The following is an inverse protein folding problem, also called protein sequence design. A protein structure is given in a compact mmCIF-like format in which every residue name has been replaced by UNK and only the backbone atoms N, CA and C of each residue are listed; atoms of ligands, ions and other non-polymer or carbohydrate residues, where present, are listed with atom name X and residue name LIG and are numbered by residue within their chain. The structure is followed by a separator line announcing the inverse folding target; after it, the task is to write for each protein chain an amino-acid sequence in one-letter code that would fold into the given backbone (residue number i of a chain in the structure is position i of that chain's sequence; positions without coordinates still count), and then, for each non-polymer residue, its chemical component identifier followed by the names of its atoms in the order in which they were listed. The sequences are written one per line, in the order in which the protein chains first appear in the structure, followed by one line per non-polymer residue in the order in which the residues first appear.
data_IF_687758486826
#
_entry.id   IF_687758486826
#
_cell.length_a   1.000
_cell.length_b   1.000
_cell.length_c   1.000
_cell.angle_alpha   90.00
_cell.angle_beta   90.00
_cell.angle_gamma   90.00
#
_symmetry.space_group_name_H-M   'P 1'
#
loop_
_entity.id
_entity.type
_entity.pdbx_description
1 polymer ?
#
# COMPACT_ATOMS: atom_id res chain seq x y z
N UNK A 1 15.64 41.70 8.89
CA UNK A 1 16.29 40.55 8.41
C UNK A 1 15.28 39.34 7.69
N UNK A 2 14.85 39.43 6.59
CA UNK A 2 14.00 38.38 6.16
C UNK A 2 14.71 37.09 6.01
N UNK A 3 14.28 36.18 6.00
CA UNK A 3 14.95 34.53 5.47
C UNK A 3 14.35 33.98 4.86
N UNK A 4 14.81 34.57 3.66
CA UNK A 4 14.47 34.16 2.02
C UNK A 4 14.53 32.42 2.41
N UNK A 5 13.03 31.81 2.21
CA UNK A 5 13.02 30.60 1.98
C UNK A 5 13.54 29.95 0.72
N UNK A 6 14.32 29.65 0.71
CA UNK A 6 14.73 28.98 -0.50
C UNK A 6 14.11 27.88 -0.90
N UNK A 7 13.15 27.47 -1.94
CA UNK A 7 12.29 26.38 -1.98
C UNK A 7 13.63 24.62 -1.67
N UNK A 8 13.19 24.28 -0.72
CA UNK A 8 14.57 23.16 -1.29
C UNK A 8 14.37 22.39 -2.58
N UNK A 9 15.40 22.92 -3.48
CA UNK A 9 15.55 21.88 -4.67
C UNK A 9 15.49 20.46 -4.34
N UNK A 10 14.94 19.56 -4.59
CA UNK A 10 14.60 18.01 -5.21
C UNK A 10 16.13 17.51 -5.81
N UNK A 11 16.84 16.87 -5.44
CA UNK A 11 17.56 16.84 -6.23
C UNK A 11 16.71 15.07 -7.14
N UNK A 12 16.76 15.30 -8.09
CA UNK A 12 16.02 13.87 -9.20
C UNK A 12 16.73 12.35 -8.88
N UNK A 13 15.64 11.96 -8.37
CA UNK A 13 16.18 10.37 -7.91
C UNK A 13 15.79 9.57 -9.42
N UNK A 14 16.63 8.74 -9.85
CA UNK A 14 16.77 8.34 -11.26
C UNK A 14 15.99 6.40 -11.06
N UNK A 15 14.88 6.06 -11.29
CA UNK A 15 14.31 4.56 -10.77
C UNK A 15 15.74 3.79 -10.77
N UNK A 16 15.81 2.92 -10.61
CA UNK A 16 17.41 1.59 -10.35
C UNK A 16 16.63 0.90 -11.72
N UNK A 17 17.73 -0.02 -12.41
CA UNK A 17 17.25 -0.62 -13.22
C UNK A 17 17.60 -2.44 -12.41
N UNK A 18 16.68 -3.25 -12.82
CA UNK A 18 16.98 -4.79 -11.97
C UNK A 18 15.57 -5.28 -11.71
N UNK A 19 15.67 -6.52 -10.54
CA UNK A 19 14.51 -7.37 -10.22
C UNK A 19 15.02 -6.79 -8.86
N UNK A 20 13.80 -5.75 -8.29
CA UNK A 20 13.94 -5.50 -6.67
C UNK A 20 12.83 -6.38 -6.27
N UNK A 21 13.35 -6.93 -4.84
CA UNK A 21 12.34 -7.30 -4.08
C UNK A 21 11.17 -6.48 -4.06
N UNK A 22 9.95 -6.92 -4.14
CA UNK A 22 8.44 -5.63 -3.47
C UNK A 22 8.89 -5.66 -1.85
N UNK A 23 8.83 -4.20 -1.92
CA UNK A 23 8.82 -3.70 -0.33
C UNK A 23 7.41 -2.34 0.06
N UNK A 24 6.41 -3.02 0.95
CA UNK A 24 5.32 -2.32 1.01
C UNK A 24 5.30 -1.75 2.49
N UNK A 25 4.71 -0.33 2.91
CA UNK A 25 4.75 0.60 4.16
C UNK A 25 3.50 -0.18 5.13
N UNK A 26 3.91 -0.78 5.98
CA UNK A 26 3.43 -1.54 6.74
C UNK A 26 1.93 -0.50 7.75
N UNK A 27 2.13 0.37 6.96
CA UNK A 27 0.36 1.20 7.36
C UNK A 27 -0.40 0.95 6.57
N UNK A 28 -0.06 1.46 5.02
CA UNK A 28 -0.88 0.95 4.54
C UNK A 28 -1.18 -0.79 4.11
N UNK A 29 -0.59 -1.89 4.32
CA UNK A 29 -1.23 -3.05 4.97
C UNK A 29 -1.78 -3.07 6.15
N UNK A 30 -1.96 -2.16 6.91
CA UNK A 30 -2.76 -2.07 8.34
C UNK A 30 -4.56 -1.53 8.22
N UNK A 31 -3.88 -0.40 7.53
CA UNK A 31 -5.52 0.12 7.40
C UNK A 31 -5.77 0.93 6.13
N UNK A 32 -7.48 1.21 5.67
CA UNK A 32 -8.10 1.24 4.70
C UNK A 32 -7.54 2.42 4.05
N UNK A 33 -6.82 2.68 3.37
CA UNK A 33 -6.42 3.90 2.50
C UNK A 33 -6.54 4.09 1.13
N UNK A 34 -7.34 2.97 0.62
CA UNK A 34 -7.54 2.22 -0.51
C UNK A 34 -9.09 2.20 -0.94
N UNK A 35 -9.81 2.83 -2.00
CA UNK A 35 -10.70 1.54 -2.61
C UNK A 35 -10.71 0.17 -2.88
N UNK A 36 -11.81 -0.52 -2.07
CA UNK A 36 -11.74 -2.34 -2.83
C UNK A 36 -12.20 -2.35 -4.16
N UNK A 37 -12.90 -1.37 -4.59
CA UNK A 37 -13.74 -1.81 -5.84
C UNK A 37 -13.20 -1.25 -6.83
N UNK A 38 -13.13 -1.97 -8.18
CA UNK A 38 -12.78 -1.07 -9.40
C UNK A 38 -13.82 -0.30 -9.90
N UNK A 39 -14.81 -0.14 -9.04
CA UNK A 39 -15.55 1.22 -9.77
C UNK A 39 -15.10 2.10 -8.57
N UNK A 40 -15.64 3.46 -9.52
CA UNK A 40 -15.50 4.90 -9.08
C UNK A 40 -16.22 5.13 -7.34
N UNK A 41 -15.01 5.23 -6.86
CA UNK A 41 -15.59 5.66 -5.37
C UNK A 41 -15.49 7.11 -4.94
N UNK A 42 -17.10 7.96 -4.81
CA UNK A 42 -16.33 9.02 -3.93
C UNK A 42 -17.15 9.17 -2.47
N UNK A 43 -17.54 8.10 -2.10
CA UNK A 43 -17.70 7.82 -0.85
C UNK A 43 -16.52 8.05 -0.10
N UNK A 44 -16.64 8.89 1.31
CA UNK A 44 -15.26 8.64 1.60
C UNK A 44 -15.05 7.62 2.50
N UNK A 45 -13.94 7.33 3.05
CA UNK A 45 -13.40 6.03 3.80
C UNK A 45 -13.40 6.65 5.08
N UNK A 46 -14.34 6.56 6.34
CA UNK A 46 -14.10 7.25 7.46
C UNK A 46 -13.50 6.08 8.41
N UNK A 47 -12.27 5.78 9.06
CA UNK A 47 -12.41 4.95 10.22
C UNK A 47 -11.65 5.21 10.89
N UNK A 48 -12.09 4.76 12.34
CA UNK A 48 -11.95 5.27 13.74
C UNK A 48 -11.58 3.66 14.74
N UNK A 49 -10.78 3.69 15.14
CA UNK A 49 -10.39 2.87 16.06
C UNK A 49 -9.62 3.09 17.69
N UNK A 50 -9.89 3.04 18.29
CA UNK A 50 -8.92 3.56 19.35
C UNK A 50 -8.95 4.85 19.18
N UNK A 51 -7.48 5.42 19.28
CA UNK A 51 -6.77 6.64 18.99
C UNK A 51 -6.55 7.20 17.22
N UNK A 52 -6.72 5.89 16.67
CA UNK A 52 -6.40 6.06 14.91
C UNK A 52 -8.11 6.28 14.35
N UNK A 53 -7.22 7.43 13.52
CA UNK A 53 -8.56 8.54 12.96
C UNK A 53 -7.84 8.47 11.45
N UNK A 54 -8.65 8.08 10.53
CA UNK A 54 -8.72 8.11 9.34
C UNK A 54 -9.32 8.46 8.02
N UNK A 55 -9.30 9.46 7.44
CA UNK A 55 -10.41 9.84 6.38
C UNK A 55 -9.67 10.16 5.15
N UNK A 56 -10.08 9.40 3.96
CA UNK A 56 -9.63 9.45 3.12
C UNK A 56 -11.02 9.74 1.84
N UNK A 57 -10.41 10.90 1.24
CA UNK A 57 -11.37 11.77 0.65
C UNK A 57 -11.48 11.56 -0.99
N UNK A 58 -12.23 12.07 -2.40
CA UNK A 58 -12.25 11.65 -3.19
C UNK A 58 -12.65 12.90 -4.11
N UNK A 59 -12.10 13.43 -5.52
CA UNK A 59 -12.98 14.24 -6.37
C UNK A 59 -13.73 13.38 -7.28
N UNK A 60 -14.78 13.98 -6.98
CA UNK A 60 -16.22 13.77 -8.40
C UNK A 60 -15.39 13.51 -9.97
N UNK A 61 -13.81 14.10 -10.49
CA UNK A 61 -13.89 13.93 -11.50
C UNK A 61 -13.39 12.24 -11.44
N UNK A 62 -11.92 12.06 -10.91
CA UNK A 62 -11.43 10.97 -10.90
C UNK A 62 -11.85 9.86 -9.97
N UNK A 63 -12.72 9.75 -8.94
CA UNK A 63 -12.59 8.96 -7.60
C UNK A 63 -11.53 8.84 -6.79
N UNK A 64 -11.91 7.76 -5.77
CA UNK A 64 -10.92 7.63 -4.83
C UNK A 64 -9.48 6.62 -5.76
N UNK A 65 -8.47 6.80 -5.23
CA UNK A 65 -7.40 6.04 -5.47
C UNK A 65 -7.79 4.55 -4.84
N UNK A 66 -7.65 3.16 -5.73
CA UNK A 66 -7.78 1.57 -5.99
C UNK A 66 -6.56 1.14 -4.73
N UNK A 67 -7.12 -0.30 -4.32
CA UNK A 67 -5.86 -1.00 -4.08
C UNK A 67 -4.78 -1.57 -5.36
N UNK A 68 -5.31 -1.06 -6.71
CA UNK A 68 -4.41 -1.29 -7.90
C UNK A 68 -3.28 -0.06 -7.68
N UNK A 69 -3.79 1.31 -7.94
CA UNK A 69 -3.02 2.19 -7.77
C UNK A 69 -1.61 1.95 -6.95
N UNK A 70 -2.59 1.62 -5.52
CA UNK A 70 -1.58 1.05 -4.78
C UNK A 70 -0.25 0.53 -4.86
N UNK A 71 -0.01 -0.10 -6.07
CA UNK A 71 1.59 -1.00 -6.43
C UNK A 71 1.91 0.17 -6.71
N UNK A 72 1.72 1.27 -7.61
CA UNK A 72 2.86 2.23 -7.77
C UNK A 72 3.45 3.19 -6.58
N UNK A 73 3.38 2.94 -5.35
CA UNK A 73 3.52 2.73 -4.16
C UNK A 73 4.54 1.88 -3.60
N UNK A 74 4.30 0.86 -4.14
CA UNK A 74 4.81 -0.34 -3.79
C UNK A 74 6.38 -0.20 -5.08
N UNK A 75 6.23 0.53 -5.75
CA UNK A 75 7.31 0.42 -6.79
C UNK A 75 8.11 1.41 -6.19
N UNK A 76 7.87 2.90 -5.75
CA UNK A 76 8.13 3.59 -5.32
C UNK A 76 8.99 3.48 -4.40
N UNK A 77 8.61 2.18 -3.29
CA UNK A 77 8.98 2.20 -1.71
C UNK A 77 10.30 1.24 -1.94
N UNK A 78 9.64 0.48 -2.82
CA UNK A 78 10.98 -0.13 -3.38
C UNK A 78 11.98 0.43 -4.22
N UNK A 79 12.24 1.22 -5.01
CA UNK A 79 13.09 2.42 -5.71
C UNK A 79 13.82 2.56 -4.37
N UNK A 80 13.06 3.30 -3.04
CA UNK A 80 13.65 4.09 -2.34
C UNK A 80 14.55 3.08 -1.14
N UNK A 81 14.30 1.96 -0.86
CA UNK A 81 14.34 1.57 0.13
C UNK A 81 15.96 0.63 -0.47
N UNK A 82 16.09 0.33 -2.12
CA UNK A 82 16.85 -0.74 -2.69
C UNK A 82 18.29 0.44 -2.91
N UNK A 83 17.88 1.52 -3.30
CA UNK A 83 18.95 2.92 -3.26
C UNK A 83 19.22 3.32 -1.58
N UNK A 84 18.94 3.39 -0.98
CA UNK A 84 19.88 3.53 0.45
C UNK A 84 20.54 1.99 1.05
N UNK A 85 20.00 1.11 0.37
CA UNK A 85 20.57 -0.20 1.10
C UNK A 85 22.02 -0.05 -0.24
N UNK A 86 21.45 -0.14 -1.10
CA UNK A 86 22.89 0.33 -2.23
C UNK A 86 24.00 1.77 -1.63
N UNK A 87 23.53 2.09 -0.68
CA UNK A 87 24.44 3.49 -0.21
C UNK A 87 24.30 4.80 -0.79
N UNK A 88 23.32 4.91 -1.85
CA UNK A 88 22.53 6.52 -2.71
C UNK A 88 21.80 7.13 -1.51
N UNK A 89 21.51 8.17 -1.71
CA UNK A 89 20.75 9.42 -1.63
C UNK A 89 20.11 9.34 -1.87
N UNK A 90 18.55 8.63 -1.71
CA UNK A 90 17.11 8.33 -2.48
C UNK A 90 16.82 10.04 -2.34
N UNK A 91 15.32 10.27 -3.04
CA UNK A 91 14.93 11.52 -3.13
C UNK A 91 13.53 11.46 -3.40
N UNK A 92 12.72 12.32 -2.55
CA UNK A 92 11.02 12.40 -3.10
C UNK A 92 10.47 12.90 -4.56
N UNK A 93 11.55 13.28 -5.18
CA UNK A 93 11.34 13.77 -6.68
C UNK A 93 12.06 12.78 -7.54
N UNK A 94 10.97 11.68 -7.73
CA UNK A 94 11.52 10.37 -8.56
C UNK A 94 11.33 10.59 -10.26
N UNK A 95 12.46 9.70 -10.94
CA UNK A 95 11.95 10.20 -12.24
C UNK A 95 12.07 8.65 -13.31
N UNK A 96 10.96 7.85 -13.93
CA UNK A 96 11.33 6.56 -14.54
C UNK A 96 10.49 6.20 -15.72
N UNK A 97 10.89 6.03 -16.25
CA UNK A 97 9.50 5.21 -17.70
C UNK A 97 7.99 5.16 -17.27
N UNK A 98 7.59 4.99 -17.86
CA UNK A 98 6.21 4.27 -17.72
C UNK A 98 6.59 2.42 -18.15
N UNK A 99 7.49 2.33 -18.72
CA UNK A 99 8.19 0.65 -18.75
C UNK A 99 8.24 0.28 -17.26
N UNK A 100 9.26 0.83 -16.96
CA UNK A 100 10.19 0.71 -15.80
C UNK A 100 9.00 0.38 -14.73
N UNK A 101 8.34 1.10 -14.22
CA UNK A 101 6.61 0.73 -12.97
C UNK A 101 5.76 -0.22 -13.67
N UNK A 102 5.48 -0.22 -15.21
CA UNK A 102 4.61 -0.94 -15.50
C UNK A 102 5.07 -2.26 -15.57
N UNK A 103 6.47 -2.89 -16.01
CA UNK A 103 7.28 -4.19 -15.70
C UNK A 103 7.45 -4.45 -14.51
N UNK A 104 7.55 -3.38 -13.58
CA UNK A 104 7.88 -3.88 -12.62
C UNK A 104 6.76 -4.87 -11.77
N UNK A 105 5.33 -4.11 -11.78
CA UNK A 105 4.49 -4.06 -10.85
C UNK A 105 3.91 -5.45 -12.22
N UNK A 106 4.22 -5.99 -12.94
CA UNK A 106 3.70 -7.25 -13.22
C UNK A 106 2.47 -6.91 -14.76
N UNK A 107 2.73 -5.58 -15.41
CA UNK A 107 1.12 -5.04 -16.49
C UNK A 107 1.84 -5.23 -17.59
N UNK A 108 1.08 -4.87 -18.19
CA UNK A 108 1.38 -4.69 -20.34
C UNK A 108 2.04 -3.35 -20.50
N UNK A 109 2.56 -3.47 -21.18
CA UNK A 109 3.10 -2.09 -22.04
C UNK A 109 2.08 -1.57 -22.69
N UNK A 110 1.27 -1.93 -23.22
CA UNK A 110 0.27 -0.86 -24.61
C UNK A 110 -0.17 0.30 -24.35
N UNK A 111 -0.89 0.82 -25.48
CA UNK A 111 -1.35 2.18 -24.89
C UNK A 111 -2.42 2.63 -24.12
N UNK A 112 -2.84 0.88 -23.88
CA UNK A 112 -4.29 1.11 -22.60
C UNK A 112 -3.40 0.89 -21.53
N UNK A 113 -2.40 0.29 -20.88
CA UNK A 113 -1.86 0.39 -19.75
C UNK A 113 -1.08 1.48 -19.49
N UNK A 114 -0.27 2.28 -20.19
CA UNK A 114 -0.19 3.85 -19.87
C UNK A 114 -1.58 4.32 -19.86
N UNK A 115 -2.20 4.78 -20.42
CA UNK A 115 -3.44 5.45 -19.80
C UNK A 115 -4.11 4.86 -18.83
N UNK A 116 -3.62 3.95 -18.17
CA UNK A 116 -4.33 3.14 -16.83
C UNK A 116 -3.55 3.69 -16.00
N UNK A 117 -1.78 3.90 -16.06
CA UNK A 117 -0.82 4.13 -14.92
C UNK A 117 -1.06 5.99 -14.91
N UNK A 118 -1.62 6.32 -16.14
CA UNK A 118 -1.85 8.15 -16.14
C UNK A 118 -2.54 8.49 -15.02
N UNK A 119 -4.19 7.90 -15.41
CA UNK A 119 -5.31 7.66 -14.37
C UNK A 119 -5.34 6.90 -13.23
N UNK A 120 -4.24 6.35 -12.75
CA UNK A 120 -3.96 5.82 -11.25
C UNK A 120 -2.88 6.84 -10.85
N UNK A 121 -1.99 7.97 -11.65
CA UNK A 121 -1.14 8.77 -10.95
C UNK A 121 -2.47 9.53 -10.37
N UNK A 122 -3.23 10.23 -11.50
CA UNK A 122 -4.39 10.87 -11.23
C UNK A 122 -5.19 11.23 -10.03
N UNK A 123 -5.64 9.86 -9.95
CA UNK A 123 -6.58 9.18 -8.82
C UNK A 123 -5.37 9.48 -7.44
N UNK A 124 -4.30 8.99 -7.27
CA UNK A 124 -2.97 9.11 -6.16
C UNK A 124 -3.16 10.48 -5.92
N UNK A 125 -2.83 11.83 -6.89
CA UNK A 125 -2.74 12.86 -6.66
C UNK A 125 -4.11 13.20 -6.04
N UNK A 126 -5.25 13.56 -6.72
CA UNK A 126 -6.63 13.54 -6.17
C UNK A 126 -7.19 13.37 -5.17
N UNK A 127 -6.72 12.12 -4.42
CA UNK A 127 -6.67 11.27 -3.53
C UNK A 127 -6.66 12.14 -1.91
N UNK A 128 -7.17 12.72 -1.01
CA UNK A 128 -6.91 13.71 0.19
C UNK A 128 -7.09 12.50 1.21
N UNK A 129 -5.67 12.37 1.46
CA UNK A 129 -5.64 11.37 3.17
C UNK A 129 -5.54 12.70 4.26
N UNK A 130 -6.62 12.34 5.53
CA UNK A 130 -6.27 13.23 6.58
C UNK A 130 -6.20 11.35 7.86
N UNK A 131 -4.88 11.73 8.59
CA UNK A 131 -4.77 10.87 9.95
C UNK A 131 -3.92 11.14 11.29
N UNK A 132 -4.28 10.64 11.73
CA UNK A 132 -3.69 10.37 13.01
C UNK A 132 -2.09 9.69 13.30
N UNK A 133 -1.92 8.64 11.96
CA UNK A 133 -1.26 7.65 12.04
C UNK A 133 0.05 8.85 12.13
N UNK A 134 1.22 8.10 12.92
CA UNK A 134 2.54 8.92 13.45
C UNK A 134 2.19 10.32 13.83
N UNK A 135 1.15 10.54 14.09
CA UNK A 135 1.09 12.13 14.82
C UNK A 135 0.91 12.29 16.52
N UNK A 136 2.01 11.86 17.14
CA UNK A 136 1.86 11.49 18.30
C UNK A 136 1.59 12.52 19.02
N UNK A 137 1.85 13.83 19.01
CA UNK A 137 2.21 15.27 19.30
C UNK A 137 1.05 16.09 19.31
N UNK A 138 0.67 15.57 17.60
CA UNK A 138 -0.27 16.63 16.90
C UNK A 138 -1.60 16.59 16.99
N UNK A 139 -2.13 17.64 18.21
CA UNK A 139 -3.58 17.62 18.14
C UNK A 139 -4.41 17.68 16.52
N UNK A 140 -4.21 17.41 15.53
CA UNK A 140 -4.24 17.72 14.07
C UNK A 140 -4.25 16.48 13.40
N UNK A 141 -4.66 16.20 12.68
CA UNK A 141 -4.66 15.35 11.54
C UNK A 141 -3.76 15.75 10.38
N UNK A 142 -2.16 15.07 10.19
CA UNK A 142 -1.75 15.23 9.04
C UNK A 142 -2.10 14.84 7.68
N UNK A 143 -2.04 15.62 6.47
CA UNK A 143 -3.19 16.00 5.75
C UNK A 143 -1.94 15.97 4.22
N UNK A 144 -2.37 14.77 3.68
CA UNK A 144 -1.95 15.06 1.92
C UNK A 144 -2.41 13.91 0.78
N UNK A 145 -1.58 14.27 0.07
CA UNK A 145 -2.05 13.17 -0.84
C UNK A 145 -1.10 11.98 -1.53
N UNK A 146 -1.40 11.02 -1.54
CA UNK A 146 -0.19 9.98 -2.41
C UNK A 146 0.88 9.94 -3.55
N UNK A 147 0.21 11.42 -4.36
CA UNK A 147 1.56 11.67 -4.83
C UNK A 147 0.87 13.22 -4.72
N UNK A 148 2.10 14.33 -4.55
CA UNK A 148 2.22 15.64 -4.38
C UNK A 148 1.95 15.79 -5.86
N UNK A 149 2.98 15.93 -6.86
CA UNK A 149 2.88 16.02 -8.25
C UNK A 149 3.03 15.32 -8.97
N UNK A 150 2.72 14.87 -10.40
CA UNK A 150 3.63 14.33 -10.96
C UNK A 150 3.72 14.83 -12.75
N UNK A 151 4.07 14.42 -13.77
CA UNK A 151 4.48 15.14 -14.94
C UNK A 151 4.80 14.17 -16.02
N UNK A 152 4.09 14.53 -17.20
CA UNK A 152 5.17 14.09 -18.32
C UNK A 152 6.40 15.13 -18.57
N UNK A 153 7.25 14.13 -19.09
CA UNK A 153 8.04 14.83 -19.46
C UNK A 153 8.72 14.57 -20.94
N UNK A 154 8.68 15.41 -22.02
CA UNK A 154 8.98 15.22 -23.30
C UNK A 154 10.51 16.47 -23.71
N UNK A 155 10.76 15.74 -24.76
CA UNK A 155 12.29 16.50 -25.16
C UNK A 155 11.98 17.72 -25.89
N UNK A 156 12.28 18.73 -26.51
CA UNK A 156 12.23 20.06 -27.14
C UNK A 156 11.27 19.60 -28.43
N UNK A 157 11.28 18.19 -28.71
CA UNK A 157 10.78 17.59 -30.54
C UNK A 157 9.34 16.80 -29.62
N UNK A 158 9.16 17.26 -28.90
CA UNK A 158 7.92 16.04 -28.89
C UNK A 158 7.89 14.88 -27.91
N UNK A 159 8.90 14.16 -27.73
CA UNK A 159 9.59 12.49 -27.82
C UNK A 159 9.05 12.39 -25.96
N UNK A 160 8.54 11.36 -25.67
CA UNK A 160 8.24 11.37 -24.31
C UNK A 160 10.02 10.88 -23.48
N UNK A 161 10.25 11.54 -22.60
CA UNK A 161 11.28 11.29 -22.05
C UNK A 161 10.87 10.71 -20.58
N UNK A 162 10.22 10.20 -20.19
CA UNK A 162 9.26 9.70 -19.00
C UNK A 162 8.42 10.63 -18.45
N UNK A 163 8.33 9.63 -16.61
CA UNK A 163 7.49 10.77 -15.97
C UNK A 163 8.27 10.94 -14.57
N UNK A 164 7.95 12.62 -14.32
CA UNK A 164 8.67 12.68 -13.03
C UNK A 164 7.57 12.83 -11.79
N UNK A 165 7.67 12.29 -10.52
CA UNK A 165 6.71 12.79 -9.57
C UNK A 165 7.28 12.79 -8.40
N UNK A 166 6.37 13.46 -7.41
CA UNK A 166 7.02 14.12 -6.08
C UNK A 166 6.51 13.02 -4.97
N UNK A 167 6.96 12.30 -4.16
CA UNK A 167 6.26 11.44 -2.66
C UNK A 167 6.03 12.38 -2.31
N UNK A 168 4.75 12.36 -0.96
CA UNK A 168 4.73 13.43 -0.28
C UNK A 168 6.04 12.54 1.45
N UNK A 169 5.81 14.07 2.33
CA UNK A 169 6.80 13.54 2.97
C UNK A 169 6.44 12.97 3.88
N UNK A 170 5.23 12.30 4.52
CA UNK A 170 4.65 11.72 4.96
C UNK A 170 5.16 9.77 4.31
N UNK A 171 4.93 9.52 3.45
CA UNK A 171 4.88 8.24 2.88
C UNK A 171 6.39 7.87 2.95
N UNK A 172 7.48 9.23 2.27
CA UNK A 172 8.57 8.85 2.08
C UNK A 172 9.65 9.22 3.47
N UNK A 173 9.13 9.56 4.37
CA UNK A 173 9.56 9.30 5.39
C UNK A 173 9.11 8.15 6.55
N UNK A 174 8.20 7.84 6.05
CA UNK A 174 8.03 6.14 6.28
C UNK A 174 8.93 5.29 5.82
N UNK A 175 9.10 4.90 4.52
CA UNK A 175 9.89 4.53 3.15
C UNK A 175 11.49 4.27 3.92
N UNK A 176 11.89 5.51 4.21
CA UNK A 176 13.43 5.56 5.20
C UNK A 176 13.73 4.74 6.53
N UNK A 177 12.25 4.80 7.20
CA UNK A 177 11.97 3.76 8.08
C UNK A 177 12.24 2.13 8.51
N UNK A 178 13.22 1.56 8.52
CA UNK A 178 13.09 0.03 7.74
C UNK A 178 12.37 -0.43 8.81
N UNK A 179 11.87 -0.11 10.43
CA UNK A 179 11.05 -1.29 10.80
C UNK A 179 9.42 -1.07 10.74
N UNK A 180 9.22 0.14 9.32
CA UNK A 180 8.04 -0.03 8.45
C UNK A 180 7.95 -0.17 7.62
N UNK A 181 8.96 -1.02 6.92
CA UNK A 181 8.76 -1.74 5.38
C UNK A 181 8.89 -3.04 6.04
N UNK A 182 8.16 -4.22 4.95
CA UNK A 182 8.37 -5.28 4.76
C UNK A 182 8.39 -6.07 3.15
N UNK A 183 9.36 -6.77 2.95
CA UNK A 183 8.94 -7.47 1.81
C UNK A 183 8.21 -8.52 1.72
N UNK A 184 7.47 -8.14 0.10
CA UNK A 184 6.55 -9.03 0.07
C UNK A 184 6.55 -9.67 -1.36
N UNK A 185 5.60 -11.00 -1.49
CA UNK A 185 6.27 -11.77 -2.44
C UNK A 185 5.50 -11.51 -4.00
N UNK A 186 6.22 -11.04 -5.12
CA UNK A 186 6.02 -10.66 -6.41
C UNK A 186 5.03 -11.42 -7.44
N UNK A 187 4.37 -12.59 -6.75
CA UNK A 187 3.40 -13.26 -7.16
C UNK A 187 2.20 -12.27 -6.80
N UNK A 188 1.90 -11.36 -5.27
CA UNK A 188 1.22 -9.90 -5.21
C UNK A 188 0.92 -9.45 -6.46
N UNK A 189 1.46 -9.33 -6.99
CA UNK A 189 1.09 -8.31 -8.58
C UNK A 189 0.16 -8.82 -9.36
N UNK A 190 -0.03 -10.28 -8.90
CA UNK A 190 -0.94 -11.10 -10.38
C UNK A 190 -2.97 -11.42 -9.22
N UNK A 191 -2.61 -10.99 -8.26
CA UNK A 191 -3.76 -11.00 -7.75
C UNK A 191 -5.15 -10.17 -8.53
N UNK A 192 -6.37 -10.41 -8.58
CA UNK A 192 -6.74 -9.64 -9.38
C UNK A 192 -8.23 -9.16 -8.43
N UNK A 193 -8.58 -9.42 -7.60
CA UNK A 193 -9.77 -9.18 -6.91
C UNK A 193 -9.47 -8.04 -5.39
N UNK A 194 -9.83 -6.35 -4.82
CA UNK A 194 -9.47 -6.12 -4.53
C UNK A 194 -9.63 -6.65 -2.83
N UNK A 195 -10.39 -7.05 -2.65
CA UNK A 195 -10.46 -7.69 -1.04
C UNK A 195 -9.55 -8.50 -0.80
N UNK A 196 -9.01 -9.55 -1.80
CA UNK A 196 -7.87 -10.05 -2.35
C UNK A 196 -6.30 -9.96 -2.26
N UNK A 197 -6.32 -8.59 -2.70
CA UNK A 197 -5.33 -7.83 -2.44
C UNK A 197 -5.14 -6.71 -0.86
N UNK A 198 -6.05 -6.29 -0.53
CA UNK A 198 -6.43 -6.12 1.04
C UNK A 198 -5.80 -7.21 2.14
N UNK A 199 -6.56 -8.29 1.82
CA UNK A 199 -6.41 -9.70 2.23
C UNK A 199 -5.10 -9.79 2.63
N UNK A 200 -3.99 -10.14 1.47
CA UNK A 200 -2.47 -10.38 1.34
C UNK A 200 -1.80 -9.45 2.05
N UNK A 201 -2.03 -8.28 2.01
CA UNK A 201 -1.35 -7.08 2.70
C UNK A 201 -1.67 -7.20 4.42
N UNK A 202 -3.17 -7.20 4.43
CA UNK A 202 -3.40 -7.28 6.32
C UNK A 202 -2.53 -8.80 6.86
N UNK A 203 -2.59 -10.04 5.87
CA UNK A 203 -1.83 -11.72 6.04
C UNK A 203 -0.73 -11.09 6.53
N UNK A 204 0.26 -10.81 5.45
CA UNK A 204 1.63 -10.44 5.44
C UNK A 204 2.36 -9.77 6.70
N UNK A 205 1.66 -8.77 6.61
CA UNK A 205 1.61 -7.98 8.15
C UNK A 205 1.58 -8.72 9.50
N UNK A 206 0.63 -9.21 9.77
CA UNK A 206 0.42 -10.03 10.95
C UNK A 206 1.04 -11.67 10.65
N UNK A 207 1.14 -12.00 9.78
CA UNK A 207 1.77 -13.87 9.58
C UNK A 207 3.14 -13.81 9.64
N UNK A 208 3.91 -12.71 9.44
CA UNK A 208 5.63 -12.79 10.07
C UNK A 208 5.93 -12.95 11.53
N UNK A 209 5.27 -12.68 12.39
CA UNK A 209 6.18 -13.21 13.71
C UNK A 209 5.17 -13.95 14.99
N UNK A 210 4.39 -15.24 14.01
CA UNK A 210 3.74 -15.70 14.57
C UNK A 210 3.64 -17.53 14.18
N UNK A 211 4.02 -18.40 14.80
CA UNK A 211 4.67 -19.80 14.18
C UNK A 211 3.13 -20.43 14.15
N UNK A 212 2.15 -19.82 15.21
CA UNK A 212 0.80 -20.72 15.35
C UNK A 212 -0.49 -19.96 14.44
N UNK A 213 0.08 -18.97 13.33
CA UNK A 213 -1.32 -18.05 12.74
C UNK A 213 -1.89 -17.29 13.85
N UNK A 214 -2.63 -16.39 12.86
CA UNK A 214 -3.48 -15.05 13.25
C UNK A 214 -4.62 -15.75 13.50
N UNK A 215 -5.64 -15.19 13.82
CA UNK A 215 -7.19 -15.49 13.57
C UNK A 215 -8.20 -13.88 14.02
N UNK A 216 -8.59 -13.80 12.67
CA UNK A 216 -9.82 -12.29 12.73
C UNK A 216 -11.08 -12.70 12.49
N UNK A 217 -12.21 -11.80 13.79
CA UNK A 217 -13.19 -12.08 13.37
C UNK A 217 -13.43 -11.26 12.13
N UNK A 218 -15.11 -12.42 11.36
CA UNK A 218 -15.32 -11.24 10.17
C UNK A 218 -15.92 -9.96 10.58
N UNK A 219 -16.52 -9.61 11.01
CA UNK A 219 -17.07 -8.61 11.49
C UNK A 219 -16.03 -7.46 11.59
N UNK A 220 -15.05 -7.94 12.21
CA UNK A 220 -13.61 -7.04 12.58
C UNK A 220 -12.86 -6.61 11.04
N UNK A 221 -12.73 -7.66 9.91
CA UNK A 221 -12.50 -7.38 8.86
C UNK A 221 -13.01 -7.13 7.91
N UNK A 222 -14.21 -7.05 8.55
CA UNK A 222 -15.11 -6.30 7.19
C UNK A 222 -15.24 -4.57 7.73
N UNK A 223 -15.25 -4.13 9.27
CA UNK A 223 -15.38 -3.19 9.81
C UNK A 223 -13.33 -2.57 9.36
N UNK A 224 -12.36 -3.19 9.35
CA UNK A 224 -11.07 -3.12 8.88
C UNK A 224 -10.92 -2.54 7.37
N UNK A 225 -11.66 -3.61 6.54
CA UNK A 225 -11.11 -3.42 5.14
C UNK A 225 -11.41 -2.19 4.79
N UNK A 226 -12.68 -1.02 5.28
CA UNK A 226 -13.09 0.06 4.80
C UNK A 226 -14.13 -0.32 3.62
N UNK A 227 -14.52 -1.67 3.56
CA UNK A 227 -15.93 -2.13 2.63
C UNK A 227 -16.95 -1.51 2.23
N UNK A 228 -17.46 -1.20 1.28
CA UNK A 228 -18.68 -0.74 0.76
C UNK A 228 -19.98 -1.74 0.95
N UNK A 229 -19.39 -2.51 0.81
CA UNK A 229 -20.06 -4.36 0.50
C UNK A 229 -20.66 -4.54 1.51
N UNK A 230 -22.01 -5.04 1.95
CA UNK A 230 -22.70 -5.68 2.97
C UNK A 230 -21.67 -6.88 3.29
N UNK A 231 -22.34 -7.01 4.69
CA UNK A 231 -21.01 -8.04 5.58
C UNK A 231 -21.54 -9.13 4.59
N UNK A 232 -22.49 -9.89 4.02
CA UNK A 232 -22.99 -10.96 3.86
C UNK A 232 -21.80 -11.21 2.32
N UNK A 233 -22.11 -10.21 1.68
CA UNK A 233 -21.37 -10.27 0.40
C UNK A 233 -19.83 -10.20 0.61
N UNK A 234 -19.49 -9.74 1.84
CA UNK A 234 -17.69 -9.54 1.88
C UNK A 234 -17.67 -11.34 2.38
N UNK A 235 -18.58 -11.58 3.46
CA UNK A 235 -18.07 -13.13 3.75
C UNK A 235 -18.10 -14.27 2.62
N UNK A 236 -19.38 -13.54 1.41
CA UNK A 236 -19.23 -14.76 0.45
C UNK A 236 -17.89 -14.70 -0.41
N UNK A 237 -17.37 -13.23 -0.77
CA UNK A 237 -16.27 -13.24 -1.34
C UNK A 237 -14.86 -13.66 -0.63
N UNK A 238 -14.84 -13.61 0.57
CA UNK A 238 -13.73 -14.40 1.54
C UNK A 238 -14.06 -15.46 1.73
N UNK A 239 -14.83 -16.20 1.65
CA UNK A 239 -14.91 -17.83 1.12
C UNK A 239 -14.41 -18.06 0.14
N UNK A 240 -14.94 -17.57 -1.21
CA UNK A 240 -13.96 -17.99 -2.36
C UNK A 240 -12.68 -17.67 -2.03
N UNK A 241 -12.44 -16.70 -1.88
CA UNK A 241 -10.40 -16.45 -1.76
C UNK A 241 -10.09 -17.35 -0.56
N UNK A 242 -10.64 -18.11 0.56
CA UNK A 242 -10.03 -19.15 1.41
C UNK A 242 -10.43 -20.51 0.54
N UNK A 243 -11.66 -20.58 -0.82
CA UNK A 243 -11.66 -21.87 -1.12
C UNK A 243 -10.66 -22.13 -2.11
N UNK A 244 -9.97 -21.03 -2.69
CA UNK A 244 -8.94 -20.34 -4.16
C UNK A 244 -7.72 -21.29 -3.16
N UNK A 245 -7.26 -20.78 -1.90
CA UNK A 245 -6.12 -20.52 -1.30
C UNK A 245 -5.24 -19.55 -2.22
N UNK A 246 -5.19 -18.65 -2.78
CA UNK A 246 -4.91 -17.10 -3.75
C UNK A 246 -3.68 -16.84 -3.15
N UNK A 247 -3.54 -16.42 -1.74
CA UNK A 247 -2.82 -15.37 -1.20
C UNK A 247 -1.38 -16.14 -1.45
N UNK A 248 -0.72 -15.73 -1.70
CA UNK A 248 0.86 -16.12 -2.35
C UNK A 248 2.02 -16.24 -0.48
N UNK A 249 2.59 -17.31 -0.69
CA UNK A 249 2.87 -18.18 1.11
C UNK A 249 2.11 -18.37 1.93
N UNK A 250 0.53 -17.93 1.93
CA UNK A 250 0.22 -18.38 2.96
C UNK A 250 -1.07 -19.34 2.65
N UNK A 251 -1.45 -20.05 3.93
CA UNK A 251 -2.73 -21.07 4.14
C UNK A 251 -3.60 -20.05 4.60
N UNK A 252 -4.85 -20.17 3.94
CA UNK A 252 -5.90 -19.63 5.03
C UNK A 252 -7.21 -20.84 5.63
N UNK A 253 -7.78 -20.66 6.23
CA UNK A 253 -8.87 -21.49 7.33
C UNK A 253 -10.31 -20.39 7.41
N UNK A 254 -11.17 -20.85 7.28
CA UNK A 254 -12.64 -20.50 8.33
C UNK A 254 -12.69 -21.32 8.70
N UNK A 255 -13.21 -20.71 10.51
CA UNK A 255 -13.31 -21.76 11.70
C UNK A 255 -14.49 -20.78 12.47
N UNK A 256 -15.46 -21.82 12.80
CA UNK A 256 -16.65 -21.28 13.72
C UNK A 256 -16.16 -21.39 15.07
N UNK A 257 -16.17 -20.55 16.05
CA UNK A 257 -15.52 -20.24 17.28
C UNK A 257 -17.02 -20.22 18.21
N UNK A 258 -17.18 -21.03 19.14
CA UNK A 258 -18.53 -21.20 20.10
C UNK A 258 -19.16 -20.14 20.80
N UNK A 259 -17.99 -18.75 20.67
CA UNK A 259 -18.36 -17.33 21.32
C UNK A 259 -17.91 -16.49 19.84
N UNK A 260 -17.30 -16.12 19.04
CA UNK A 260 -16.63 -15.34 18.35
C UNK A 260 -17.89 -15.49 17.01
N UNK A 261 -18.31 -16.45 16.61
CA UNK A 261 -18.81 -16.93 15.11
C UNK A 261 -17.22 -17.04 14.11
N UNK A 262 -17.62 -16.95 13.10
CA UNK A 262 -16.56 -17.53 12.12
C UNK A 262 -15.69 -16.66 11.96
N UNK A 263 -14.28 -17.09 12.01
CA UNK A 263 -13.37 -16.45 12.15
C UNK A 263 -12.56 -16.82 10.88
N UNK A 264 -11.81 -16.06 10.63
CA UNK A 264 -10.30 -16.29 9.79
C UNK A 264 -9.29 -16.15 10.17
N UNK A 265 -8.88 -17.98 9.89
CA UNK A 265 -7.33 -18.21 10.32
C UNK A 265 -6.34 -18.45 9.11
N UNK A 266 -5.38 -17.83 9.63
CA UNK A 266 -4.07 -17.85 8.13
C UNK A 266 -2.75 -18.30 9.19
N UNK A 267 -1.59 -18.86 8.03
CA UNK A 267 -0.55 -19.26 8.66
C UNK A 267 0.52 -19.25 6.98
N UNK A 268 1.75 -18.83 7.57
CA UNK A 268 2.78 -19.33 6.48
C UNK A 268 2.57 -20.92 6.20
N UNK A 269 2.80 -20.73 4.48
CA UNK A 269 3.18 -22.22 3.95
C UNK A 269 4.52 -22.78 4.33
N UNK A 270 4.96 -23.64 4.90
CA UNK A 270 6.54 -24.21 5.07
C UNK A 270 7.15 -23.88 4.36
N UNK A 271 8.70 -23.19 4.70
CA UNK A 271 9.27 -22.64 3.47
C UNK A 271 9.40 -21.63 2.75
N UNK A 272 8.48 -20.39 3.34
CA UNK A 272 8.21 -18.68 3.15
C UNK A 272 9.06 -18.47 3.37
N UNK A 273 9.94 -18.04 2.53
CA UNK A 273 11.23 -17.10 2.91
C UNK A 273 11.36 -16.09 2.37
N UNK A 274 10.48 -15.19 2.94
CA UNK A 274 10.73 -13.60 2.47
C UNK A 274 11.83 -13.04 2.95
N UNK A 275 13.00 -13.42 1.88
CA UNK A 275 13.92 -12.97 2.07
C UNK A 275 13.99 -10.88 2.84
N UNK A 276 15.17 -10.53 3.88
CA UNK A 276 15.13 -9.40 4.61
C UNK A 276 14.16 -9.41 5.79
N UNK A 277 14.16 -10.18 6.65
CA UNK A 277 13.64 -10.44 7.71
C UNK A 277 14.95 -10.68 8.68
N UNK A 278 15.59 -9.86 9.25
CA UNK A 278 16.26 -9.80 10.36
C UNK A 278 15.63 -9.77 11.78
N UNK A 279 16.24 -10.83 12.21
CA UNK A 279 15.53 -10.86 13.66
C UNK A 279 15.91 -9.63 14.95
N UNK A 280 15.32 -8.94 15.25
CA UNK A 280 15.54 -7.94 15.94
C UNK A 280 14.42 -8.75 17.10
N UNK A 281 15.37 -9.01 18.66
CA UNK A 281 14.42 -9.16 19.86
C UNK A 281 13.80 -8.15 20.29
N UNK A 282 12.61 -8.49 19.95
CA UNK A 282 11.43 -7.72 20.66
C UNK A 282 10.47 -8.54 21.69
N UNK A 283 10.35 -8.81 22.68
CA UNK A 283 9.56 -9.15 23.60
C UNK A 283 7.95 -9.33 22.96
N UNK A 284 7.28 -10.07 23.04
CA UNK A 284 5.49 -10.21 22.77
C UNK A 284 5.04 -9.24 24.01
N UNK A 285 4.45 -8.01 22.95
CA UNK A 285 3.66 -7.30 23.87
C UNK A 285 2.31 -8.06 23.83
N UNK A 286 1.46 -8.19 24.59
CA UNK A 286 0.26 -8.82 25.00
C UNK A 286 -0.65 -7.87 24.46
N UNK A 287 -1.38 -8.62 23.57
CA UNK A 287 -3.10 -8.14 22.98
C UNK A 287 -3.51 -6.83 23.13
N UNK A 288 -3.51 -6.61 21.60
CA UNK A 288 -4.54 -5.81 20.85
C UNK A 288 -5.56 -6.41 20.85
N UNK A 289 -6.41 -6.47 22.29
CA UNK A 289 -7.69 -6.94 22.04
C UNK A 289 -8.48 -5.43 22.06
N UNK A 290 -9.18 -4.72 20.81
CA UNK A 290 -9.95 -4.13 20.28
C UNK A 290 -11.44 -4.58 20.49
#
# INVERSE_FOLDING_TARGET
MSRHHHPEQLQLFRALPGDLAPRDAQDLMSYPFFSLAKSKRLVPIDYRVGSIVIRVEAVPEHGMATIWDADVLIWAASQVVEARDLGFQPSRLMAATPYEILNFIGRGVSLRDYNRLKAALDRLQSTTIATSIRQPTERRLHRFSWINEWKERADGNGRALGLELILPDWFYSAVLQDALILTIDRAYFSLTGGLERWLYRLVRKHGGRQHFGWTFELTHLHAKSGSLSPLKHFAYDLREIVRRQSLPGYRLALEEQPRRGAVLCFAPIDGTTFAGSSPTHGKPTTGEKL
#
